data_IF_104179117875
#
_entry.id   IF_104179117875
#
_cell.length_a   1.000
_cell.length_b   1.000
_cell.length_c   1.000
_cell.angle_alpha   90.00
_cell.angle_beta   90.00
_cell.angle_gamma   90.00
#
_symmetry.space_group_name_H-M   'P 1'
#
loop_
_entity.id
_entity.type
_entity.pdbx_description
1 polymer ?
#
# COMPACT_ATOMS: atom_id res chain seq x y z
N UNK A 1 6.00 -2.38 18.54
CA UNK A 1 6.76 -1.61 17.74
C UNK A 1 6.65 -1.64 16.32
N UNK A 2 6.28 -0.58 15.43
CA UNK A 2 6.74 -1.20 14.13
C UNK A 2 8.25 -0.61 13.67
N UNK A 3 8.77 -1.75 13.06
CA UNK A 3 10.28 -1.58 12.84
C UNK A 3 9.98 -0.66 11.72
N UNK A 4 11.27 0.21 11.67
CA UNK A 4 12.06 1.11 10.30
C UNK A 4 13.09 -0.11 9.31
N UNK A 5 12.42 -0.35 8.38
CA UNK A 5 13.38 -1.82 7.73
C UNK A 5 13.48 -0.35 6.75
N UNK A 6 14.80 -0.38 6.93
CA UNK A 6 16.07 0.55 5.68
C UNK A 6 15.77 0.10 4.56
N UNK A 7 15.22 0.94 3.36
CA UNK A 7 14.83 0.16 2.13
C UNK A 7 15.78 0.22 1.43
N UNK A 8 16.35 0.39 1.76
CA UNK A 8 17.91 1.02 0.31
C UNK A 8 18.26 0.46 -0.86
N UNK A 9 17.47 -0.83 -0.83
CA UNK A 9 17.65 -1.57 -2.38
C UNK A 9 16.29 -0.80 -3.24
N UNK A 10 15.53 -0.52 -2.91
CA UNK A 10 13.96 -0.19 -3.78
C UNK A 10 13.67 1.05 -3.57
N UNK A 11 13.67 2.06 -4.33
CA UNK A 11 13.43 3.45 -4.76
C UNK A 11 11.82 3.73 -5.23
N UNK A 12 11.34 4.57 -4.24
CA UNK A 12 9.67 4.73 -5.01
C UNK A 12 10.28 6.28 -5.93
N UNK A 13 9.72 5.30 -7.53
CA UNK A 13 10.19 6.51 -8.41
C UNK A 13 9.15 7.54 -8.61
N UNK A 14 7.52 7.55 -8.26
CA UNK A 14 6.76 7.90 -8.24
C UNK A 14 6.49 8.67 -6.95
N UNK A 15 5.73 10.20 -6.47
CA UNK A 15 5.43 10.56 -5.32
C UNK A 15 4.49 9.95 -5.13
N UNK A 16 3.88 9.09 -5.33
CA UNK A 16 2.59 8.37 -4.93
C UNK A 16 2.61 7.15 -5.52
N UNK A 17 2.55 5.62 -5.12
CA UNK A 17 2.23 4.54 -5.79
C UNK A 17 1.56 3.61 -4.81
N UNK A 18 0.52 2.56 -5.68
CA UNK A 18 0.03 1.66 -4.66
C UNK A 18 0.10 0.06 -4.84
N UNK A 19 0.61 -0.59 -4.40
CA UNK A 19 0.59 -1.86 -4.48
C UNK A 19 -0.45 -2.97 -4.07
N UNK A 20 -1.03 -3.76 -4.55
CA UNK A 20 -1.59 -4.72 -4.06
C UNK A 20 -1.39 -6.00 -3.89
N UNK A 21 -0.84 -6.88 -3.00
CA UNK A 21 -0.93 -7.83 -2.60
C UNK A 21 -2.51 -8.80 -2.55
N UNK A 22 -2.84 -9.69 -3.41
CA UNK A 22 -3.87 -10.63 -3.54
C UNK A 22 -3.87 -11.77 -3.22
N UNK A 23 -4.17 -12.57 -2.21
CA UNK A 23 -4.78 -13.69 -1.30
C UNK A 23 -6.15 -14.36 -1.94
N UNK A 24 -6.15 -15.42 -1.61
CA UNK A 24 -7.61 -16.05 -1.61
C UNK A 24 -8.54 -15.37 -1.33
N UNK A 25 -8.33 -14.72 0.10
CA UNK A 25 -9.87 -14.56 0.61
C UNK A 25 -9.42 -12.72 1.36
N UNK A 26 -8.16 -12.54 1.13
CA UNK A 26 -8.06 -11.15 1.03
C UNK A 26 -6.85 -10.43 0.14
N UNK A 27 -7.17 -8.95 0.52
CA UNK A 27 -6.71 -7.80 -0.77
C UNK A 27 -6.11 -7.25 0.13
N UNK A 28 -4.53 -7.01 0.36
CA UNK A 28 -3.92 -5.73 1.10
C UNK A 28 -3.67 -5.00 -0.23
N UNK A 29 -3.75 -3.59 0.28
CA UNK A 29 -3.47 -2.60 -0.10
C UNK A 29 -2.65 -1.33 0.22
N UNK A 30 -1.25 -1.62 -0.23
CA UNK A 30 -0.13 -0.75 0.14
C UNK A 30 0.08 1.04 -0.45
N UNK A 31 -0.65 1.58 -0.10
CA UNK A 31 -0.28 3.09 -0.68
C UNK A 31 0.61 3.64 0.05
N UNK A 32 1.70 3.94 -0.96
CA UNK A 32 3.00 5.14 -0.44
C UNK A 32 2.65 5.93 -1.28
N UNK A 33 2.85 6.95 -0.06
CA UNK A 33 3.13 8.90 -0.53
C UNK A 33 4.41 9.32 -0.15
N UNK A 34 5.04 10.26 -0.43
CA UNK A 34 6.65 11.00 -0.19
C UNK A 34 6.12 12.46 0.24
N UNK A 35 6.14 12.47 1.47
CA UNK A 35 6.33 13.74 1.91
C UNK A 35 6.95 14.99 1.19
N UNK A 36 7.29 16.06 1.26
CA UNK A 36 7.84 17.40 1.21
C UNK A 36 9.26 16.92 1.16
N UNK A 37 9.27 16.32 2.13
CA UNK A 37 11.62 15.86 2.83
C UNK A 37 11.52 14.73 1.80
N UNK A 38 11.04 14.13 1.18
CA UNK A 38 11.11 12.68 0.06
C UNK A 38 11.06 11.53 0.88
N UNK A 39 10.48 11.81 2.07
CA UNK A 39 10.05 10.12 2.99
C UNK A 39 8.72 9.61 2.99
N UNK A 40 9.07 8.64 2.40
CA UNK A 40 7.96 7.43 2.24
C UNK A 40 7.11 7.02 2.95
N UNK A 41 5.94 7.66 3.10
CA UNK A 41 4.43 7.28 4.19
C UNK A 41 3.67 6.00 3.35
N UNK A 42 4.14 4.82 3.96
CA UNK A 42 2.98 4.16 3.55
C UNK A 42 1.70 3.56 4.33
N UNK A 43 0.75 3.30 3.76
CA UNK A 43 -0.69 3.17 4.11
C UNK A 43 -1.15 1.74 4.21
N UNK A 44 -1.86 1.14 4.93
CA UNK A 44 -1.98 0.10 4.58
C UNK A 44 -3.90 -0.46 4.52
N UNK A 45 -4.14 -0.85 3.84
CA UNK A 45 -5.95 -1.11 4.01
C UNK A 45 -6.24 -2.41 3.58
N UNK A 46 -6.97 -3.19 4.33
CA UNK A 46 -7.53 -4.56 3.81
C UNK A 46 -8.44 -4.58 3.25
N UNK A 47 -9.12 -5.40 2.30
CA UNK A 47 -10.24 -5.85 1.95
C UNK A 47 -10.49 -7.34 1.35
N UNK A 48 -12.01 -7.67 1.39
CA UNK A 48 -12.24 -8.98 0.90
C UNK A 48 -12.08 -8.95 -0.03
N UNK A 49 -12.25 -10.23 -1.00
CA UNK A 49 -12.22 -10.76 -2.24
C UNK A 49 -13.64 -11.04 -2.96
N UNK A 50 -14.74 -10.66 -2.36
CA UNK A 50 -15.86 -10.88 -3.14
C UNK A 50 -16.70 -9.72 -3.60
N UNK A 51 -17.32 -9.50 -4.34
CA UNK A 51 -17.67 -8.26 -4.57
C UNK A 51 -17.98 -6.95 -4.36
N UNK A 52 -18.78 -6.70 -2.79
CA UNK A 52 -18.88 -5.52 -2.09
C UNK A 52 -17.73 -5.42 -2.30
N UNK A 53 -16.40 -5.78 -1.24
CA UNK A 53 -15.39 -5.54 -1.07
C UNK A 53 -14.51 -4.97 -2.11
N UNK A 54 -14.19 -5.82 -3.24
CA UNK A 54 -13.82 -5.13 -4.72
C UNK A 54 -14.57 -3.67 -5.27
N UNK A 55 -15.64 -3.23 -4.51
CA UNK A 55 -16.09 -2.02 -5.02
C UNK A 55 -15.62 -1.21 -4.00
N UNK A 56 -15.66 -1.49 -2.81
CA UNK A 56 -15.02 -0.72 -1.37
C UNK A 56 -13.47 -0.40 -1.86
N UNK A 57 -13.09 -1.21 -2.73
CA UNK A 57 -11.73 -0.97 -2.67
C UNK A 57 -11.41 -0.22 -4.39
N UNK A 58 -12.09 0.07 -4.86
CA UNK A 58 -12.18 1.51 -6.00
C UNK A 58 -12.57 2.14 -5.72
N UNK A 59 -13.51 2.82 -4.90
CA UNK A 59 -13.81 3.89 -4.08
C UNK A 59 -12.89 4.37 -3.56
#
# INVERSE_FOLDING_TARGET
MPQVQDTSVVTVLHPICCGLDVHEKYITACLVSTDPMGKARPVMENFGTFTYDLIRLRE
#
